data_IF_147334229919
#
_entry.id   IF_147334229919
#
_cell.length_a   1.000
_cell.length_b   1.000
_cell.length_c   1.000
_cell.angle_alpha   90.00
_cell.angle_beta   90.00
_cell.angle_gamma   90.00
#
_symmetry.space_group_name_H-M   'P 1'
#
loop_
_entity.id
_entity.type
_entity.pdbx_description
1 polymer ?
#
# COMPACT_ATOMS: atom_id res chain seq x y z
N UNK A 1 -29.34 11.28 7.10
CA UNK A 1 -28.58 10.60 7.09
C UNK A 1 -26.86 11.48 7.40
N UNK A 2 -26.42 10.84 7.84
CA UNK A 2 -24.78 11.67 8.54
C UNK A 2 -23.73 10.94 7.64
N UNK A 3 -22.97 11.97 7.55
CA UNK A 3 -21.46 11.88 6.35
C UNK A 3 -20.66 12.14 7.44
N UNK A 4 -19.40 11.46 7.67
CA UNK A 4 -17.92 11.49 8.34
C UNK A 4 -17.25 11.88 7.68
N UNK A 5 -16.62 12.71 7.44
CA UNK A 5 -15.05 13.15 6.52
C UNK A 5 -13.67 12.64 7.45
N UNK A 6 -12.97 11.92 6.81
CA UNK A 6 -11.57 12.10 7.40
C UNK A 6 -10.95 13.33 6.87
N UNK A 7 -9.72 14.14 8.28
CA UNK A 7 -8.97 14.89 7.93
C UNK A 7 -7.93 14.50 6.78
N UNK A 8 -7.48 15.31 5.50
CA UNK A 8 -6.65 14.79 4.44
C UNK A 8 -5.82 16.30 4.52
N UNK A 9 -4.40 16.27 3.90
CA UNK A 9 -3.48 17.30 3.51
C UNK A 9 -3.72 17.81 2.23
N UNK A 10 -5.02 17.18 1.34
CA UNK A 10 -5.06 17.39 0.24
C UNK A 10 -6.97 17.57 -0.36
N UNK A 11 -7.12 17.68 -1.03
CA UNK A 11 -8.66 18.03 -1.46
C UNK A 11 -9.32 16.36 -1.35
N UNK A 12 -8.66 15.43 -1.08
CA UNK A 12 -8.89 13.84 -1.14
C UNK A 12 -9.62 13.10 0.33
N UNK A 13 -10.66 14.02 0.21
CA UNK A 13 -11.25 13.63 1.49
C UNK A 13 -12.38 12.22 1.68
N UNK A 14 -11.65 11.26 2.37
CA UNK A 14 -12.24 9.55 2.68
C UNK A 14 -13.59 9.96 3.17
N UNK A 15 -14.61 9.65 2.80
CA UNK A 15 -16.07 9.70 3.19
C UNK A 15 -17.04 8.44 3.58
N UNK A 16 -17.35 8.65 5.22
CA UNK A 16 -18.74 7.43 5.28
C UNK A 16 -19.78 8.02 5.45
N UNK A 17 -20.95 7.27 5.15
CA UNK A 17 -21.78 7.17 5.01
C UNK A 17 -23.28 6.55 6.32
N UNK A 18 -23.70 7.19 6.99
CA UNK A 18 -24.51 6.53 7.48
C UNK A 18 -25.96 6.74 7.61
N UNK A 19 -26.93 5.47 7.14
CA UNK A 19 -28.23 5.95 6.58
C UNK A 19 -29.34 5.79 7.59
N UNK A 20 -29.94 6.50 8.14
CA UNK A 20 -30.93 6.14 9.38
C UNK A 20 -31.55 4.75 8.71
N UNK A 21 -31.92 4.61 7.33
CA UNK A 21 -32.36 3.48 6.24
C UNK A 21 -31.77 2.41 6.42
N UNK A 22 -30.92 2.24 6.56
CA UNK A 22 -29.69 0.65 7.32
C UNK A 22 -30.28 -0.15 8.34
N UNK A 23 -30.84 0.65 9.42
CA UNK A 23 -31.59 0.31 10.81
C UNK A 23 -33.18 0.02 10.61
N UNK A 24 -33.80 0.35 9.72
CA UNK A 24 -35.03 0.25 9.66
C UNK A 24 -35.73 -1.03 10.17
N UNK A 25 -35.36 -1.89 9.64
CA UNK A 25 -35.49 -3.53 10.21
C UNK A 25 -35.59 -3.26 11.72
N UNK A 26 -35.21 -2.36 12.76
CA UNK A 26 -35.26 -2.24 13.96
C UNK A 26 -35.86 -0.99 14.36
N UNK A 27 -35.78 -0.09 13.71
CA UNK A 27 -36.12 1.53 14.26
C UNK A 27 -37.13 2.25 12.71
N UNK A 28 -37.75 2.59 12.62
CA UNK A 28 -38.17 3.45 11.71
C UNK A 28 -38.10 4.93 12.00
N UNK A 29 -36.76 5.61 11.50
CA UNK A 29 -36.24 6.77 11.26
C UNK A 29 -36.69 7.41 11.02
N UNK A 30 -37.28 8.81 11.41
CA UNK A 30 -37.36 9.80 10.53
C UNK A 30 -36.67 11.20 11.00
N UNK A 31 -36.02 12.13 10.41
CA UNK A 31 -35.23 13.35 10.02
C UNK A 31 -34.03 12.89 11.01
N UNK A 32 -33.57 11.58 11.10
CA UNK A 32 -31.97 10.88 11.28
C UNK A 32 -30.85 11.70 10.57
N UNK A 33 -30.04 12.76 11.71
CA UNK A 33 -28.93 13.45 11.62
C UNK A 33 -28.85 15.00 11.44
N UNK A 34 -30.64 15.47 12.04
CA UNK A 34 -31.20 16.95 12.31
C UNK A 34 -29.88 17.23 13.63
N UNK A 35 -30.10 16.16 14.36
CA UNK A 35 -28.50 16.66 15.81
C UNK A 35 -27.52 16.17 15.58
N UNK A 36 -26.12 16.55 15.76
CA UNK A 36 -25.01 15.34 16.13
C UNK A 36 -24.11 16.24 17.36
N UNK A 37 -23.68 15.44 18.44
CA UNK A 37 -22.99 15.61 19.37
C UNK A 37 -22.47 14.62 19.62
N UNK A 38 -20.97 14.90 19.46
CA UNK A 38 -19.29 14.04 19.73
C UNK A 38 -18.27 14.62 20.51
N UNK A 39 -17.05 13.78 20.13
CA UNK A 39 -16.03 14.01 20.68
C UNK A 39 -15.81 14.18 22.32
N UNK A 40 -16.40 12.83 22.53
CA UNK A 40 -16.57 12.28 23.94
C UNK A 40 -16.93 10.42 23.33
N UNK A 41 -15.58 9.76 24.67
CA UNK A 41 -15.39 8.58 24.74
C UNK A 41 -16.59 8.13 26.29
N UNK A 42 -17.25 7.60 25.51
CA UNK A 42 -18.65 7.24 26.45
C UNK A 42 -18.33 5.76 27.02
N UNK A 43 -17.48 4.91 26.68
CA UNK A 43 -17.12 3.42 26.65
C UNK A 43 -15.42 3.52 27.59
N UNK A 44 -14.86 4.34 27.26
CA UNK A 44 -13.64 3.61 27.66
C UNK A 44 -12.71 3.34 27.39
N UNK A 45 -13.06 3.26 25.91
CA UNK A 45 -11.80 2.45 25.33
C UNK A 45 -10.92 3.58 24.39
N UNK A 46 -11.18 5.27 24.43
CA UNK A 46 -10.08 5.90 24.41
C UNK A 46 -10.40 6.66 22.72
N UNK A 47 -11.53 6.02 22.60
CA UNK A 47 -11.92 6.70 21.04
C UNK A 47 -13.17 7.35 21.02
N UNK A 48 -13.19 8.60 20.68
CA UNK A 48 -14.34 9.32 20.74
C UNK A 48 -15.63 9.23 20.12
N UNK A 49 -16.38 9.00 20.77
CA UNK A 49 -17.96 8.29 20.19
C UNK A 49 -18.94 9.84 20.15
N UNK A 50 -19.97 9.22 19.16
CA UNK A 50 -20.90 10.31 18.84
C UNK A 50 -22.45 9.89 18.84
N UNK A 51 -23.33 10.86 19.18
CA UNK A 51 -24.86 10.61 19.26
C UNK A 51 -25.37 11.27 17.91
N UNK A 52 -26.39 10.66 16.99
CA UNK A 52 -27.29 11.06 15.74
C UNK A 52 -28.77 11.32 16.58
N UNK A 53 -29.22 12.64 16.71
CA UNK A 53 -30.92 12.87 16.85
C UNK A 53 -31.56 12.74 15.64
N UNK A 54 -32.51 12.08 15.82
CA UNK A 54 -33.71 11.70 14.75
C UNK A 54 -35.29 12.19 15.74
N UNK A 55 -35.20 13.41 15.48
CA UNK A 55 -36.75 13.89 16.26
C UNK A 55 -37.88 13.89 15.53
N UNK A 56 -38.73 13.85 14.66
CA UNK A 56 -40.05 12.84 13.97
C UNK A 56 -39.89 11.64 14.89
N UNK A 57 -39.25 11.29 14.57
CA UNK A 57 -39.15 9.55 15.24
C UNK A 57 -38.95 8.85 16.64
N UNK A 58 -39.00 10.77 17.84
CA UNK A 58 -38.38 10.67 19.16
C UNK A 58 -37.15 9.53 19.70
N UNK A 59 -36.51 9.22 18.79
CA UNK A 59 -34.93 8.74 18.84
C UNK A 59 -33.38 9.26 18.84
N UNK A 60 -32.80 8.97 19.68
CA UNK A 60 -31.36 9.41 19.87
C UNK A 60 -30.52 7.82 19.47
N UNK A 61 -29.78 7.77 18.76
CA UNK A 61 -28.62 6.97 18.07
C UNK A 61 -27.16 6.90 18.85
N UNK A 62 -26.52 5.93 19.45
CA UNK A 62 -25.10 6.72 19.73
C UNK A 62 -24.22 5.43 19.10
N UNK A 63 -23.36 6.17 18.74
CA UNK A 63 -22.21 5.42 17.62
C UNK A 63 -21.10 5.07 18.63
N UNK A 64 -20.59 3.85 18.91
CA UNK A 64 -19.40 3.77 19.26
C UNK A 64 -18.07 3.57 18.58
N UNK A 65 -17.01 4.27 18.92
CA UNK A 65 -16.21 4.26 17.58
C UNK A 65 -14.86 3.07 18.05
N UNK A 66 -14.13 2.87 17.53
CA UNK A 66 -13.17 1.47 17.84
C UNK A 66 -12.07 1.93 17.87
N UNK A 67 -10.98 1.36 18.77
CA UNK A 67 -9.44 1.89 18.58
C UNK A 67 -9.08 0.84 17.28
N UNK A 68 -7.90 1.65 16.50
CA UNK A 68 -7.51 1.89 15.26
C UNK A 68 -6.57 0.93 15.47
N UNK A 69 -6.16 0.01 14.84
CA UNK A 69 -5.01 -1.16 14.38
C UNK A 69 -4.29 -0.81 13.25
N UNK A 70 -3.14 -0.69 13.73
CA UNK A 70 -1.94 -0.78 12.33
C UNK A 70 -1.52 -2.28 12.10
N UNK A 71 -1.23 -2.64 11.52
CA UNK A 71 -0.24 -3.92 10.92
C UNK A 71 0.21 -3.96 9.70
N UNK A 72 1.28 -4.64 10.54
CA UNK A 72 2.06 -4.78 9.48
C UNK A 72 2.98 -6.29 9.09
N UNK A 73 3.26 -5.97 7.84
CA UNK A 73 3.83 -7.87 7.76
C UNK A 73 5.10 -7.69 6.77
N UNK A 74 6.10 -8.79 7.39
CA UNK A 74 7.49 -8.84 6.69
C UNK A 74 8.12 -10.30 6.44
N UNK A 75 8.43 -10.28 5.49
CA UNK A 75 9.30 -11.63 4.86
C UNK A 75 10.77 -11.38 5.19
N UNK A 76 11.24 -12.50 5.64
CA UNK A 76 12.10 -12.57 5.69
C UNK A 76 13.11 -13.92 5.09
N UNK A 77 14.41 -13.93 4.76
CA UNK A 77 14.83 -15.27 4.18
C UNK A 77 15.44 -15.54 4.67
N UNK A 78 15.50 -17.12 4.76
CA UNK A 78 16.74 -18.05 5.60
C UNK A 78 17.95 -18.09 4.31
N UNK A 79 18.86 -17.67 4.89
CA UNK A 79 20.28 -17.87 4.17
C UNK A 79 21.33 -18.63 5.16
N UNK A 80 22.09 -19.64 4.41
CA UNK A 80 23.07 -20.42 5.91
C UNK A 80 22.75 -20.46 6.58
N UNK A 81 21.46 -20.60 7.43
CA UNK A 81 20.52 -20.72 9.07
C UNK A 81 20.48 -19.45 9.27
N UNK A 82 20.70 -18.25 8.68
CA UNK A 82 20.33 -16.62 9.50
C UNK A 82 19.25 -16.32 8.17
N UNK A 83 18.59 -14.93 9.16
CA UNK A 83 17.44 -14.43 8.66
C UNK A 83 18.35 -12.74 8.18
N UNK A 84 17.43 -13.17 7.02
CA UNK A 84 18.50 -12.05 5.56
C UNK A 84 17.07 -11.25 5.28
N UNK A 85 17.37 -10.06 4.85
CA UNK A 85 15.91 -9.12 4.05
C UNK A 85 15.85 -8.94 2.87
N UNK A 86 17.00 -9.89 1.91
CA UNK A 86 16.96 -10.11 0.65
C UNK A 86 17.17 -11.11 0.45
N UNK A 87 17.27 -12.05 -0.30
CA UNK A 87 17.55 -13.57 -0.86
C UNK A 87 17.80 -13.11 -2.60
N UNK A 88 19.26 -13.86 -3.08
CA UNK A 88 19.42 -14.56 -4.62
C UNK A 88 19.47 -15.87 -4.58
N UNK A 89 18.68 -16.37 -5.34
CA UNK A 89 18.59 -17.54 -5.67
C UNK A 89 19.45 -18.42 -6.90
N UNK A 90 19.87 -19.57 -6.78
CA UNK A 90 20.61 -19.73 -7.68
C UNK A 90 19.77 -20.73 -8.88
N UNK A 91 20.17 -20.33 -10.05
CA UNK A 91 19.29 -21.16 -11.12
C UNK A 91 19.00 -22.25 -11.09
N UNK A 92 19.75 -22.90 -10.52
CA UNK A 92 18.97 -24.44 -10.56
C UNK A 92 18.73 -24.27 -8.79
N UNK A 93 18.19 -23.52 -8.08
CA UNK A 93 17.48 -23.35 -6.24
C UNK A 93 16.15 -23.95 -6.95
N UNK A 94 15.85 -25.70 -6.15
CA UNK A 94 14.52 -25.90 -6.39
C UNK A 94 13.66 -25.44 -5.01
N UNK A 95 14.06 -24.76 -4.16
CA UNK A 95 13.10 -24.55 -3.43
C UNK A 95 13.91 -23.08 -2.39
N UNK A 96 13.30 -22.71 -1.48
CA UNK A 96 13.92 -21.37 -0.94
C UNK A 96 13.23 -21.54 0.73
N UNK A 97 13.89 -20.84 1.90
CA UNK A 97 13.05 -20.96 2.97
C UNK A 97 12.66 -19.35 3.22
N UNK A 98 11.88 -19.04 3.49
CA UNK A 98 11.19 -18.22 4.54
C UNK A 98 10.69 -17.69 5.71
N UNK A 99 10.52 -16.56 6.60
CA UNK A 99 9.83 -16.40 7.70
C UNK A 99 9.07 -15.17 7.24
N UNK A 100 7.76 -15.40 7.64
CA UNK A 100 7.04 -14.30 7.77
C UNK A 100 6.23 -13.87 9.13
N UNK A 101 6.31 -13.06 9.13
CA UNK A 101 5.56 -12.02 10.63
C UNK A 101 5.23 -10.66 10.12
N UNK A 102 3.96 -11.00 11.43
CA UNK A 102 2.95 -9.99 11.52
C UNK A 102 3.71 -9.83 12.78
N UNK A 103 3.01 -7.75 13.04
CA UNK A 103 3.23 -7.52 14.05
C UNK A 103 2.00 -6.03 14.00
N UNK A 104 1.24 -5.89 15.38
CA UNK A 104 -0.09 -4.93 14.97
C UNK A 104 0.82 -3.80 16.12
N UNK A 105 0.01 -2.66 16.24
CA UNK A 105 0.10 -1.68 17.11
C UNK A 105 -1.41 -1.36 17.06
N UNK A 106 -2.07 -0.87 18.21
CA UNK A 106 -3.46 -0.44 18.67
C UNK A 106 -2.95 1.18 19.16
N UNK A 107 -3.97 2.26 18.25
CA UNK A 107 -3.12 3.32 18.39
C UNK A 107 -4.91 3.81 19.12
N UNK A 108 -4.77 4.42 20.59
CA UNK A 108 -5.76 5.32 21.38
C UNK A 108 -5.24 6.32 21.11
N UNK A 109 -6.51 7.05 21.52
CA UNK A 109 -6.09 9.11 22.18
C UNK A 109 -5.64 8.91 23.31
N UNK A 110 -5.82 8.11 24.20
CA UNK A 110 -5.36 8.38 25.69
C UNK A 110 -4.09 7.63 25.96
N UNK A 111 -3.47 7.95 27.35
CA UNK A 111 -2.74 6.55 28.07
C UNK A 111 -3.70 5.76 28.60
N UNK A 112 -4.49 5.19 27.96
CA UNK A 112 -5.50 3.81 28.51
C UNK A 112 -4.05 3.16 27.64
N UNK A 113 -3.79 2.12 28.56
CA UNK A 113 -2.90 0.78 27.91
C UNK A 113 -3.93 0.00 27.79
N UNK A 114 -4.29 0.07 26.48
CA UNK A 114 -5.62 -0.81 25.66
C UNK A 114 -4.91 -2.07 25.12
N UNK A 115 -4.57 -2.65 26.44
CA UNK A 115 -3.75 -4.01 26.18
C UNK A 115 -5.32 -5.14 25.93
N UNK A 116 -5.38 -5.27 24.98
CA UNK A 116 -5.92 -6.60 23.98
C UNK A 116 -6.33 -7.46 25.05
N UNK A 117 -7.36 -7.70 25.77
CA UNK A 117 -7.66 -8.54 26.52
C UNK A 117 -8.05 -9.99 26.07
N UNK A 118 -8.31 -10.56 24.94
CA UNK A 118 -8.47 -11.65 24.26
C UNK A 118 -7.57 -12.05 23.25
N UNK A 119 -8.22 -12.87 22.29
CA UNK A 119 -7.18 -13.19 20.95
C UNK A 119 -7.65 -12.38 20.12
N UNK A 120 -6.32 -11.96 18.78
CA UNK A 120 -7.07 -11.43 17.64
C UNK A 120 -5.87 -12.21 16.70
N UNK A 121 -7.21 -12.32 15.76
CA UNK A 121 -6.77 -13.84 15.02
C UNK A 121 -6.89 -12.95 13.52
N UNK A 122 -5.61 -12.52 12.83
CA UNK A 122 -5.42 -12.19 11.94
C UNK A 122 -5.07 -12.82 10.88
N UNK A 123 -5.87 -13.08 9.11
CA UNK A 123 -6.15 -13.94 8.71
C UNK A 123 -4.98 -12.85 7.24
N UNK A 124 -4.50 -14.20 6.36
CA UNK A 124 -3.10 -13.75 5.88
C UNK A 124 -3.45 -14.60 4.32
N UNK A 125 -3.34 -14.25 3.27
CA UNK A 125 -2.91 -14.65 1.94
C UNK A 125 -1.76 -14.36 1.54
N UNK A 126 -0.90 -15.35 1.35
CA UNK A 126 0.77 -15.42 0.66
C UNK A 126 0.76 -15.63 -0.69
N UNK A 127 0.32 -14.52 -1.73
CA UNK A 127 0.62 -14.62 -3.00
C UNK A 127 2.41 -14.60 -3.45
N UNK A 128 2.32 -15.71 -4.24
CA UNK A 128 4.02 -16.33 -4.74
C UNK A 128 3.85 -16.12 -6.35
N UNK A 129 5.10 -15.39 -6.45
CA UNK A 129 4.86 -15.09 -7.94
C UNK A 129 4.14 -15.16 -9.04
N UNK A 130 2.76 -14.25 -8.99
CA UNK A 130 1.74 -14.23 -9.38
C UNK A 130 1.61 -14.23 -10.58
N UNK A 131 2.79 -13.57 -10.94
CA UNK A 131 2.78 -13.62 -12.86
C UNK A 131 3.52 -14.91 -13.58
N UNK A 132 4.20 -15.39 -13.18
CA UNK A 132 5.15 -16.53 -13.61
C UNK A 132 4.75 -18.00 -12.93
N UNK A 133 4.34 -17.31 -11.77
CA UNK A 133 3.62 -18.97 -11.05
C UNK A 133 4.49 -20.14 -11.01
N UNK A 134 6.08 -19.98 -10.94
CA UNK A 134 6.87 -20.59 -10.96
C UNK A 134 7.35 -21.23 -9.50
N UNK A 135 7.13 -20.66 -8.41
CA UNK A 135 7.01 -20.87 -7.33
C UNK A 135 5.63 -21.62 -6.23
N UNK A 136 5.42 -22.55 -5.61
CA UNK A 136 4.81 -22.65 -4.81
C UNK A 136 4.66 -22.85 -3.49
N UNK A 137 3.65 -23.42 -2.68
CA UNK A 137 3.79 -24.37 -0.91
C UNK A 137 3.01 -25.44 -1.64
N UNK A 138 3.23 -26.25 -1.50
CA UNK A 138 2.39 -27.40 -1.67
C UNK A 138 1.80 -27.88 -2.97
N UNK A 139 0.80 -27.19 -3.25
CA UNK A 139 0.60 -26.92 -4.93
C UNK A 139 -0.19 -25.82 -5.28
N UNK A 140 0.07 -24.60 -4.49
CA UNK A 140 -1.02 -23.38 -4.42
C UNK A 140 0.44 -22.16 -4.60
N UNK A 141 0.60 -21.47 -5.33
CA UNK A 141 1.12 -20.26 -5.95
C UNK A 141 0.41 -18.93 -4.41
N UNK A 142 -0.71 -19.57 -4.07
CA UNK A 142 -1.67 -19.03 -2.84
C UNK A 142 -1.80 -19.48 -2.27
N UNK A 143 -1.50 -18.77 -0.61
CA UNK A 143 -1.66 -19.81 0.65
C UNK A 143 -2.07 -18.72 2.00
N UNK A 144 -3.67 -19.53 1.84
CA UNK A 144 -4.45 -19.11 2.42
C UNK A 144 -3.96 -19.33 4.45
N UNK A 145 -3.39 -18.61 5.51
CA UNK A 145 -2.91 -18.88 6.54
C UNK A 145 -3.62 -17.57 7.90
N UNK A 146 -3.65 -18.22 8.95
CA UNK A 146 -3.84 -17.40 10.28
C UNK A 146 -2.83 -16.89 10.93
N UNK A 147 -2.22 -15.59 11.69
CA UNK A 147 -1.52 -15.40 12.92
C UNK A 147 -2.34 -15.17 14.06
N UNK A 148 -2.15 -15.89 14.95
CA UNK A 148 -2.95 -16.04 16.30
C UNK A 148 -1.81 -15.12 17.09
N UNK A 149 -2.72 -14.46 17.74
CA UNK A 149 -1.54 -13.32 19.25
C UNK A 149 -2.74 -13.69 20.67
N UNK A 150 -2.25 -14.13 21.32
CA UNK A 150 -2.69 -14.22 22.59
C UNK A 150 -2.12 -12.82 23.64
N UNK A 151 -2.58 -12.83 24.58
CA UNK A 151 -2.59 -11.59 25.41
C UNK A 151 -1.14 -11.35 25.60
N UNK A 152 -0.95 -9.67 25.39
CA UNK A 152 0.92 -9.68 25.58
C UNK A 152 1.22 -9.52 24.63
N UNK A 153 0.88 -10.78 23.57
CA UNK A 153 2.00 -10.72 22.14
C UNK A 153 1.40 -10.10 20.97
N UNK A 154 2.39 -9.15 20.60
CA UNK A 154 2.19 -8.13 19.41
C UNK A 154 3.23 -8.70 18.20
N UNK A 155 3.32 -9.52 18.19
CA UNK A 155 4.57 -10.02 16.87
C UNK A 155 4.14 -11.61 17.00
N UNK A 156 4.29 -12.22 15.98
CA UNK A 156 3.99 -13.70 15.62
C UNK A 156 4.59 -13.60 14.45
N UNK A 157 5.31 -15.45 13.98
CA UNK A 157 5.65 -15.30 12.73
C UNK A 157 5.60 -16.86 12.28
N UNK A 158 5.55 -17.26 11.07
CA UNK A 158 5.53 -18.49 10.78
C UNK A 158 6.68 -18.90 9.41
N UNK A 159 7.22 -19.77 9.30
CA UNK A 159 7.85 -20.47 8.55
C UNK A 159 7.26 -20.84 7.20
N UNK A 160 7.84 -20.80 6.16
CA UNK A 160 7.20 -21.47 4.99
C UNK A 160 8.56 -22.03 4.22
N UNK A 161 8.60 -23.15 3.42
CA UNK A 161 9.23 -23.70 2.55
C UNK A 161 8.57 -23.23 1.09
N UNK A 162 9.47 -23.07 0.26
CA UNK A 162 8.62 -22.53 -1.04
C UNK A 162 9.35 -23.37 -2.21
N UNK A 163 8.87 -24.13 -2.65
CA UNK A 163 8.93 -25.45 -4.16
C UNK A 163 9.05 -24.25 -5.30
N UNK A 164 9.77 -24.89 -5.98
CA UNK A 164 9.93 -24.40 -7.38
C UNK A 164 9.18 -25.41 -8.11
N UNK A 165 8.59 -25.01 -9.50
CA UNK A 165 7.98 -26.00 -10.49
C UNK A 165 8.86 -26.33 -11.01
N UNK A 166 9.23 -27.88 -11.75
CA UNK A 166 10.13 -27.96 -12.79
C UNK A 166 10.07 -26.77 -14.07
N UNK A 167 10.87 -26.75 -14.44
CA UNK A 167 10.81 -25.20 -15.49
C UNK A 167 10.00 -25.95 -17.02
N UNK A 168 9.09 -25.14 -17.36
CA UNK A 168 8.99 -24.84 -18.67
C UNK A 168 10.54 -24.56 -19.54
N UNK A 169 10.61 -25.60 -20.38
CA UNK A 169 11.73 -25.59 -21.39
C UNK A 169 12.79 -24.01 -21.37
N UNK A 170 12.19 -23.26 -21.09
CA UNK A 170 12.49 -21.74 -21.48
C UNK A 170 13.20 -20.72 -20.31
N UNK A 171 14.36 -20.71 -20.79
CA UNK A 171 15.32 -19.87 -19.38
C UNK A 171 15.08 -18.63 -19.25
N UNK A 172 14.27 -18.00 -20.13
CA UNK A 172 13.44 -16.78 -20.52
C UNK A 172 12.79 -16.13 -19.24
N UNK A 173 11.68 -16.99 -18.23
CA UNK A 173 11.58 -17.02 -16.90
C UNK A 173 12.39 -16.48 -16.00
N UNK A 174 13.65 -17.54 -15.92
CA UNK A 174 14.47 -17.29 -14.57
C UNK A 174 15.40 -15.58 -14.51
N UNK A 175 15.16 -14.95 -15.80
CA UNK A 175 15.42 -13.53 -15.51
C UNK A 175 14.24 -13.02 -14.96
N UNK A 176 13.28 -13.03 -14.66
CA UNK A 176 12.38 -12.40 -13.63
C UNK A 176 12.24 -12.57 -12.47
N UNK A 177 12.22 -11.54 -11.86
CA UNK A 177 12.14 -11.74 -9.98
C UNK A 177 10.92 -12.28 -9.60
N UNK A 178 11.10 -12.81 -8.80
CA UNK A 178 9.80 -14.20 -7.96
C UNK A 178 9.84 -13.15 -6.82
N UNK A 179 8.33 -12.37 -7.05
CA UNK A 179 7.55 -11.63 -5.82
C UNK A 179 6.99 -12.28 -4.92
N UNK A 180 6.96 -12.44 -3.63
CA UNK A 180 6.21 -12.10 -2.74
C UNK A 180 5.57 -11.15 -1.62
N UNK A 181 4.13 -11.47 -1.80
CA UNK A 181 3.43 -10.51 -1.47
C UNK A 181 2.23 -11.07 -0.47
N UNK A 182 2.43 -10.47 1.06
CA UNK A 182 1.47 -10.59 1.68
C UNK A 182 0.49 -10.23 1.78
N UNK A 183 -0.76 -10.34 1.73
CA UNK A 183 -2.14 -9.73 2.11
C UNK A 183 -2.59 -10.45 2.92
N UNK A 184 -3.35 -9.33 4.00
CA UNK A 184 -3.99 -9.29 5.14
C UNK A 184 -5.25 -8.95 4.85
N UNK A 185 -5.81 -9.92 5.97
CA UNK A 185 -7.38 -8.72 6.07
C UNK A 185 -8.08 -9.65 8.06
N UNK A 186 -8.63 -8.74 8.27
CA UNK A 186 -8.66 -8.57 9.29
C UNK A 186 -10.06 -9.24 9.86
N UNK A 187 -10.20 -10.74 10.77
CA UNK A 187 -11.26 -11.05 11.26
C UNK A 187 -11.12 -11.01 12.52
N UNK A 188 -12.16 -10.29 13.09
CA UNK A 188 -11.89 -9.93 14.85
C UNK A 188 -13.37 -11.04 15.65
N UNK A 189 -12.59 -12.19 15.41
CA UNK A 189 -13.26 -12.80 16.45
C UNK A 189 -12.76 -12.90 17.89
N UNK A 190 -13.54 -12.00 18.69
CA UNK A 190 -13.46 -11.95 20.46
C UNK A 190 -14.26 -12.33 20.66
N UNK A 191 -14.78 -13.65 20.95
CA UNK A 191 -16.04 -13.86 21.95
C UNK A 191 -15.36 -14.47 23.44
N UNK A 192 -14.60 -13.29 23.62
CA UNK A 192 -14.98 -12.91 25.75
C UNK A 192 -14.86 -12.09 26.10
N UNK A 193 -16.31 -11.88 26.20
CA UNK A 193 -17.21 -10.18 27.60
C UNK A 193 -15.93 -10.09 28.27
N UNK A 194 -16.00 -9.13 27.61
CA UNK A 194 -15.04 -8.00 28.76
C UNK A 194 -16.22 -7.06 29.47
N UNK A 195 -16.65 -6.83 30.77
CA UNK A 195 -17.09 -5.73 31.29
C UNK A 195 -18.57 -5.58 31.19
N UNK A 196 -19.13 -5.45 31.87
CA UNK A 196 -20.72 -4.15 31.59
C UNK A 196 -19.98 -2.89 32.03
N UNK A 197 -20.20 -1.89 30.78
CA UNK A 197 -20.11 -0.32 31.04
C UNK A 197 -21.26 -0.08 31.73
N UNK A 198 -21.37 0.61 33.31
CA UNK A 198 -22.28 1.68 33.55
C UNK A 198 -21.93 2.58 33.37
N UNK A 199 -22.88 3.11 32.32
CA UNK A 199 -22.65 4.55 32.12
C UNK A 199 -23.10 5.81 33.26
N UNK A 200 -22.25 6.38 34.03
CA UNK A 200 -21.93 6.92 35.17
C UNK A 200 -23.49 8.03 34.45
N UNK A 201 -24.16 8.33 35.53
CA UNK A 201 -25.29 9.06 35.29
C UNK A 201 -24.52 10.32 34.40
N UNK A 202 -25.23 10.86 33.14
CA UNK A 202 -25.48 12.00 32.79
C UNK A 202 -26.30 12.81 33.47
N UNK A 203 -26.08 14.08 34.15
CA UNK A 203 -26.74 15.28 35.05
C UNK A 203 -27.65 15.14 34.38
N UNK A 204 -28.79 14.97 35.19
CA UNK A 204 -29.80 16.33 34.68
C UNK A 204 -31.32 15.34 33.80
N UNK A 205 -31.13 14.42 33.15
CA UNK A 205 -32.33 14.12 32.24
C UNK A 205 -32.76 12.56 32.67
N UNK A 206 -33.78 12.00 32.72
CA UNK A 206 -34.36 10.77 32.83
C UNK A 206 -33.60 10.00 32.08
N UNK A 207 -33.01 8.37 32.73
CA UNK A 207 -32.40 7.57 32.11
C UNK A 207 -32.84 7.47 30.82
N UNK A 208 -31.78 7.44 29.73
CA UNK A 208 -31.88 6.43 28.32
C UNK A 208 -32.67 5.27 29.09
N UNK A 209 -33.88 4.86 28.62
CA UNK A 209 -33.83 3.38 28.41
C UNK A 209 -33.55 2.83 27.39
N UNK A 210 -32.58 1.73 27.50
CA UNK A 210 -31.87 0.85 26.81
C UNK A 210 -33.24 -0.59 26.96
N UNK A 211 -33.89 -0.85 25.29
CA UNK A 211 -34.62 -1.73 25.37
C UNK A 211 -34.10 -3.18 26.13
N UNK A 212 -35.27 -3.32 26.74
CA UNK A 212 -34.92 -5.09 27.76
C UNK A 212 -34.91 -6.09 26.85
N UNK A 213 -33.27 -7.06 26.41
CA UNK A 213 -33.28 -8.01 25.72
C UNK A 213 -31.82 -7.87 24.85
N UNK A 214 -31.62 -6.36 25.02
CA UNK A 214 -30.56 -6.12 24.36
C UNK A 214 -28.84 -6.70 25.13
N UNK A 215 -28.56 -7.77 25.03
CA UNK A 215 -26.97 -8.03 25.81
C UNK A 215 -26.41 -7.34 25.37
N UNK A 216 -25.90 -6.21 26.65
CA UNK A 216 -25.05 -5.29 26.64
C UNK A 216 -23.31 -5.76 26.42
N UNK A 217 -23.54 -7.19 27.21
CA UNK A 217 -22.17 -8.10 26.72
C UNK A 217 -21.58 -8.42 25.39
N UNK A 218 -22.97 -8.56 24.40
CA UNK A 218 -22.30 -8.95 22.89
C UNK A 218 -21.21 -7.86 21.82
N UNK A 219 -21.22 -6.90 23.06
CA UNK A 219 -20.08 -5.38 22.32
C UNK A 219 -18.64 -5.70 22.44
N UNK A 220 -18.08 -6.25 21.79
CA UNK A 220 -16.77 -5.86 22.34
C UNK A 220 -15.86 -4.74 22.12
N UNK A 221 -15.97 -3.62 23.13
CA UNK A 221 -15.69 -2.52 23.60
C UNK A 221 -14.31 -2.07 23.25
N UNK A 222 -13.02 -3.14 23.05
CA UNK A 222 -11.74 -3.30 23.41
C UNK A 222 -11.63 -3.82 21.46
N UNK A 223 -12.32 -4.32 21.25
CA UNK A 223 -12.25 -5.10 19.57
C UNK A 223 -11.67 -4.02 18.75
N UNK A 224 -10.17 -3.84 17.96
CA UNK A 224 -9.88 -2.60 17.57
C UNK A 224 -10.82 -3.11 16.11
N UNK A 225 -11.30 -1.77 14.86
CA UNK A 225 -10.89 -1.51 13.92
C UNK A 225 -9.28 -1.52 13.07
N UNK A 226 -9.27 -2.23 12.04
CA UNK A 226 -7.95 -2.10 11.58
C UNK A 226 -8.05 -1.01 10.60
N UNK A 227 -6.65 -0.08 10.31
CA UNK A 227 -6.48 0.91 9.46
C UNK A 227 -5.55 0.20 8.67
N UNK A 228 -6.29 0.84 7.16
CA UNK A 228 -5.51 -0.22 5.95
C UNK A 228 -4.40 -0.57 6.20
N UNK A 229 -4.16 -2.00 5.84
CA UNK A 229 -2.88 -2.52 5.67
C UNK A 229 -2.10 -2.20 4.92
N UNK A 230 -0.60 -1.97 5.73
CA UNK A 230 0.44 -2.06 4.44
C UNK A 230 1.43 -3.05 4.97
N UNK A 231 0.77 -3.76 3.34
CA UNK A 231 1.67 -5.15 3.30
C UNK A 231 3.21 -4.70 2.23
N UNK A 232 3.97 -5.47 2.93
CA UNK A 232 5.78 -5.04 2.52
C UNK A 232 5.90 -6.38 1.76
N UNK A 233 5.61 -6.14 0.46
CA UNK A 233 5.82 -6.67 -0.69
C UNK A 233 7.56 -7.64 -0.66
N UNK A 234 8.02 -8.44 -0.92
CA UNK A 234 9.61 -8.58 -0.99
C UNK A 234 9.49 -9.44 -2.40
N UNK A 235 10.79 -8.52 -3.09
CA UNK A 235 11.29 -9.57 -4.50
C UNK A 235 12.25 -9.99 -4.21
N UNK A 236 12.26 -11.37 -4.78
CA UNK A 236 13.56 -12.55 -4.59
C UNK A 236 14.14 -12.04 -6.38
N UNK A 237 15.47 -11.92 -6.58
CA UNK A 237 16.21 -12.27 -7.60
C UNK A 237 16.79 -13.89 -7.81
N UNK A 238 16.65 -13.83 -8.95
CA UNK A 238 17.89 -14.97 -9.20
C UNK A 238 19.08 -14.33 -9.58
N UNK A 239 20.79 -15.34 -9.45
CA UNK A 239 22.14 -14.84 -9.59
C UNK A 239 22.19 -14.95 -10.95
N UNK A 240 22.43 -13.93 -11.25
CA UNK A 240 22.45 -13.28 -12.57
C UNK A 240 23.89 -13.37 -13.42
N UNK A 241 23.76 -13.75 -14.68
CA UNK A 241 25.05 -14.24 -15.83
C UNK A 241 25.57 -12.67 -16.00
N UNK A 242 26.69 -12.02 -15.01
CA UNK A 242 27.24 -10.64 -15.68
C UNK A 242 27.99 -10.55 -16.45
N UNK A 243 28.74 -11.90 -17.11
CA UNK A 243 30.10 -12.26 -17.86
C UNK A 243 29.63 -10.62 -19.33
N UNK A 244 31.14 -10.72 -19.31
CA UNK A 244 31.41 -10.11 -21.01
C UNK A 244 31.29 -11.01 -21.84
N UNK A 245 31.45 -10.63 -23.16
CA UNK A 245 31.84 -11.93 -24.41
C UNK A 245 33.38 -11.45 -24.43
N UNK A 246 34.07 -12.80 -23.82
CA UNK A 246 35.63 -13.12 -23.34
C UNK A 246 36.14 -12.95 -22.42
N UNK A 247 35.68 -12.67 -21.22
CA UNK A 247 35.93 -12.48 -19.77
C UNK A 247 35.49 -13.66 -18.84
N UNK A 248 36.73 -14.12 -18.43
CA UNK A 248 36.50 -15.41 -17.26
C UNK A 248 35.85 -14.92 -15.58
N UNK A 249 34.75 -15.40 -15.30
CA UNK A 249 34.57 -14.88 -14.00
C UNK A 249 33.36 -15.12 -13.83
N UNK A 250 32.51 -15.38 -13.03
CA UNK A 250 31.41 -15.56 -12.30
C UNK A 250 30.57 -14.49 -11.56
N UNK A 251 30.27 -13.20 -11.86
CA UNK A 251 30.23 -12.15 -10.77
C UNK A 251 28.76 -12.55 -10.30
N UNK A 252 28.41 -12.67 -8.78
CA UNK A 252 27.48 -12.90 -8.38
C UNK A 252 26.64 -11.61 -8.48
N UNK A 253 26.81 -10.38 -8.89
CA UNK A 253 26.14 -9.01 -8.55
C UNK A 253 26.72 -8.82 -9.97
N UNK A 254 25.96 -8.26 -10.47
CA UNK A 254 25.91 -7.22 -11.71
C UNK A 254 26.50 -5.69 -11.53
N UNK A 255 27.72 -5.25 -11.64
CA UNK A 255 27.49 -4.06 -11.48
C UNK A 255 27.74 -3.08 -12.65
N UNK A 256 26.58 -2.13 -13.14
CA UNK A 256 26.22 -1.70 -13.87
C UNK A 256 26.67 -0.12 -13.58
N UNK A 257 26.95 0.32 -15.15
CA UNK A 257 27.64 1.66 -14.80
C UNK A 257 26.31 2.79 -15.75
N UNK A 258 24.97 3.30 -15.18
CA UNK A 258 24.10 3.98 -15.90
C UNK A 258 25.02 5.61 -15.73
N UNK A 259 25.20 5.74 -17.28
CA UNK A 259 24.48 7.47 -17.21
C UNK A 259 23.13 7.65 -17.95
N UNK A 260 22.90 8.88 -17.67
CA UNK A 260 21.78 9.38 -17.79
C UNK A 260 21.97 10.83 -18.92
N UNK A 261 21.23 10.97 -19.59
CA UNK A 261 21.19 11.83 -21.03
C UNK A 261 20.01 12.50 -21.04
N UNK A 262 19.84 13.76 -20.42
CA UNK A 262 18.46 15.08 -20.97
C UNK A 262 18.86 15.18 -21.85
N UNK A 263 17.68 15.53 -22.68
CA UNK A 263 17.76 16.32 -23.82
C UNK A 263 16.22 17.30 -23.68
N UNK A 264 16.02 18.76 -24.14
CA UNK A 264 14.72 19.14 -23.71
C UNK A 264 14.34 19.34 -25.28
N UNK A 265 13.13 19.18 -25.82
CA UNK A 265 12.50 20.08 -26.75
C UNK A 265 11.34 21.56 -26.56
N UNK A 266 10.80 22.42 -26.39
CA UNK A 266 9.72 22.89 -26.98
C UNK A 266 9.45 23.78 -27.81
N UNK A 267 7.57 23.88 -27.93
CA UNK A 267 7.21 24.66 -29.01
C UNK A 267 5.66 24.34 -29.01
N UNK A 268 5.07 24.83 -29.61
CA UNK A 268 3.83 25.05 -30.02
C UNK A 268 2.86 23.73 -30.32
N UNK A 269 3.39 22.98 -30.64
CA UNK A 269 2.78 21.68 -31.45
C UNK A 269 3.39 20.31 -30.47
N UNK A 270 2.76 19.69 -30.05
CA UNK A 270 3.12 18.07 -30.14
C UNK A 270 4.65 17.11 -30.05
N UNK A 271 4.94 17.80 -31.51
CA UNK A 271 6.97 17.60 -31.58
C UNK A 271 7.95 18.81 -32.09
N UNK A 272 7.95 19.39 -30.33
CA UNK A 272 8.58 20.73 -30.36
C UNK A 272 9.59 20.69 -31.25
N UNK A 273 10.74 21.51 -31.25
CA UNK A 273 12.03 21.54 -32.62
C UNK A 273 12.69 22.18 -31.88
N UNK A 274 12.28 23.42 -30.89
CA UNK A 274 13.63 24.43 -30.10
C UNK A 274 13.75 23.57 -29.36
N UNK A 275 14.95 24.03 -29.18
CA UNK A 275 16.14 23.03 -28.09
C UNK A 275 15.91 23.83 -26.63
N UNK A 276 15.66 23.20 -25.48
CA UNK A 276 16.31 23.79 -24.02
C UNK A 276 17.82 23.95 -23.94
N UNK A 277 18.21 24.97 -23.67
CA UNK A 277 19.61 25.16 -23.06
C UNK A 277 19.78 25.17 -21.28
N UNK A 278 21.06 25.14 -21.16
CA UNK A 278 21.29 25.19 -19.78
C UNK A 278 20.69 27.01 -19.58
N UNK A 279 19.89 27.11 -18.23
CA UNK A 279 19.40 28.45 -18.11
C UNK A 279 18.00 28.87 -18.75
N UNK A 280 17.87 27.74 -19.81
CA UNK A 280 16.22 28.54 -20.61
C UNK A 280 14.76 28.72 -19.17
N UNK A 281 14.28 29.85 -19.87
CA UNK A 281 13.00 30.31 -18.49
C UNK A 281 12.23 29.52 -19.74
N UNK A 282 10.78 28.81 -19.18
CA UNK A 282 9.81 28.80 -19.81
C UNK A 282 8.64 29.03 -19.29
N UNK A 283 7.92 30.21 -20.25
CA UNK A 283 6.61 30.70 -19.57
C UNK A 283 5.81 30.07 -19.25
N UNK A 284 4.60 29.61 -18.50
CA UNK A 284 3.55 28.63 -18.72
C UNK A 284 2.43 29.65 -19.29
N UNK A 285 1.56 29.00 -20.64
CA UNK A 285 0.54 29.40 -21.65
C UNK A 285 0.90 30.06 -22.56
N UNK A 286 2.67 30.34 -22.93
CA UNK A 286 3.57 30.66 -23.65
C UNK A 286 3.63 29.75 -24.97
N UNK A 287 4.32 28.70 -23.97
CA UNK A 287 4.53 27.23 -24.86
C UNK A 287 3.98 25.85 -24.28
N UNK A 288 2.92 25.61 -25.00
CA UNK A 288 1.92 24.38 -24.62
C UNK A 288 2.65 23.26 -24.47
N UNK A 289 3.96 23.10 -25.32
CA UNK A 289 4.58 21.52 -25.67
C UNK A 289 6.21 21.41 -24.85
N UNK A 290 6.58 20.56 -23.92
CA UNK A 290 7.63 20.37 -23.90
C UNK A 290 7.78 19.01 -23.99
N UNK A 291 8.94 18.34 -24.96
CA UNK A 291 9.54 17.05 -24.57
C UNK A 291 10.40 16.88 -24.08
N UNK A 292 11.23 16.05 -23.54
CA UNK A 292 12.19 15.46 -22.40
C UNK A 292 12.50 14.14 -23.21
N UNK A 293 13.55 14.20 -23.71
CA UNK A 293 13.88 12.71 -24.00
C UNK A 293 15.30 12.58 -23.47
N UNK A 294 14.89 11.26 -22.44
CA UNK A 294 15.83 10.69 -21.10
C UNK A 294 16.55 9.62 -22.07
N UNK A 295 17.82 9.65 -22.48
CA UNK A 295 18.48 8.52 -22.66
C UNK A 295 19.48 8.32 -21.76
N UNK A 296 19.38 6.65 -21.43
CA UNK A 296 20.15 5.95 -20.10
C UNK A 296 21.00 4.81 -21.38
N UNK A 297 22.45 4.86 -20.85
CA UNK A 297 23.70 4.54 -21.58
C UNK A 297 24.34 3.51 -20.04
N UNK A 298 24.45 2.33 -20.44
CA UNK A 298 25.50 1.65 -19.46
C UNK A 298 26.64 1.39 -19.95
N UNK A 299 27.54 1.67 -19.03
CA UNK A 299 29.13 1.62 -19.51
C UNK A 299 29.68 0.29 -19.34
N UNK A 300 29.03 -0.54 -18.07
CA UNK A 300 29.45 -1.66 -17.99
C UNK A 300 28.61 -2.52 -17.59
N UNK A 301 28.67 -3.98 -16.99
CA UNK A 301 27.74 -4.50 -16.51
C UNK A 301 26.42 -4.80 -17.10
N UNK A 302 26.06 -6.20 -17.67
CA UNK A 302 24.45 -5.56 -17.68
C UNK A 302 23.56 -5.22 -16.37
N UNK A 303 22.88 -4.01 -16.89
CA UNK A 303 21.80 -3.81 -16.06
C UNK A 303 20.44 -4.41 -15.97
N UNK A 304 19.87 -5.30 -15.43
CA UNK A 304 18.32 -5.89 -15.33
C UNK A 304 17.45 -4.74 -14.73
N UNK A 305 16.48 -4.63 -15.16
CA UNK A 305 15.31 -4.29 -14.60
C UNK A 305 15.28 -2.59 -14.93
N UNK A 306 15.84 -2.59 -15.50
CA UNK A 306 16.07 -1.10 -15.76
C UNK A 306 14.96 -0.08 -15.79
N UNK A 307 14.96 0.82 -15.00
CA UNK A 307 13.67 1.80 -14.62
C UNK A 307 13.80 3.46 -14.76
N UNK A 308 13.32 4.06 -15.98
CA UNK A 308 13.82 5.91 -15.37
C UNK A 308 12.54 6.27 -14.91
N UNK A 309 13.30 6.68 -13.60
CA UNK A 309 12.15 7.70 -12.55
C UNK A 309 12.93 8.95 -12.53
N UNK A 310 11.80 10.26 -13.66
CA UNK A 310 12.22 11.07 -13.74
C UNK A 310 11.18 12.19 -12.66
N UNK A 311 11.56 12.79 -11.73
CA UNK A 311 11.03 14.02 -10.81
C UNK A 311 10.79 14.97 -11.34
N UNK A 312 9.51 16.47 -10.97
CA UNK A 312 9.72 17.38 -11.51
C UNK A 312 9.32 18.28 -10.22
N UNK A 313 9.29 18.91 -10.33
CA UNK A 313 8.89 20.30 -9.09
C UNK A 313 8.99 21.53 -9.55
N UNK A 314 7.90 22.34 -8.87
CA UNK A 314 7.82 24.01 -9.71
C UNK A 314 8.04 25.21 -8.45
N UNK A 315 9.09 25.33 -9.10
CA UNK A 315 9.68 26.67 -8.18
C UNK A 315 8.32 27.87 -8.21
N UNK A 316 7.39 28.01 -6.55
CA UNK A 316 6.64 28.86 -6.67
C UNK A 316 5.23 28.50 -6.57
N UNK A 317 4.59 27.04 -7.20
CA UNK A 317 3.66 27.09 -7.40
C UNK A 317 2.46 25.81 -6.94
N UNK A 318 2.42 25.77 -6.10
CA UNK A 318 1.54 24.85 -4.50
C UNK A 318 0.53 23.83 -5.42
N UNK A 319 -0.31 24.93 -6.33
CA UNK A 319 -1.67 24.10 -6.69
C UNK A 319 -1.65 24.03 -8.30
N UNK A 320 -0.71 23.78 -8.98
CA UNK A 320 -0.73 23.61 -10.30
C UNK A 320 -0.88 21.91 -10.19
N UNK A 321 -1.66 21.89 -11.47
CA UNK A 321 -2.09 20.54 -11.79
C UNK A 321 -1.12 19.96 -12.89
N UNK A 322 -0.82 18.36 -12.86
CA UNK A 322 0.09 17.52 -13.54
C UNK A 322 -0.16 18.14 -14.69
N UNK A 323 0.41 18.52 -15.43
CA UNK A 323 0.70 18.77 -17.13
C UNK A 323 0.53 16.97 -17.44
N UNK A 324 -0.30 17.42 -18.46
CA UNK A 324 -0.66 16.18 -19.25
C UNK A 324 0.56 15.34 -20.08
N UNK A 325 1.10 14.12 -19.24
CA UNK A 325 1.79 13.75 -19.47
C UNK A 325 2.03 11.62 -20.60
N UNK A 326 2.29 12.46 -21.70
CA UNK A 326 2.53 11.09 -22.58
C UNK A 326 3.46 10.52 -22.88
N UNK A 327 3.93 9.43 -22.60
CA UNK A 327 5.28 8.36 -22.63
C UNK A 327 5.00 7.77 -23.92
N UNK A 328 5.86 7.44 -24.82
CA UNK A 328 6.06 6.97 -26.11
C UNK A 328 6.14 5.26 -25.33
N UNK A 329 4.97 4.32 -26.33
CA UNK A 329 5.23 2.93 -25.92
C UNK A 329 5.47 2.33 -24.78
N UNK A 330 5.87 2.80 -23.82
CA UNK A 330 6.18 1.93 -22.65
C UNK A 330 5.00 1.61 -21.58
N UNK A 331 5.02 0.84 -20.61
CA UNK A 331 4.47 0.90 -19.54
C UNK A 331 5.28 2.01 -18.43
N UNK A 332 4.18 3.19 -18.02
CA UNK A 332 4.83 3.98 -16.82
C UNK A 332 4.01 3.83 -16.24
N UNK A 333 4.54 4.55 -14.95
CA UNK A 333 3.44 4.97 -13.37
C UNK A 333 3.22 6.12 -13.42
N UNK A 334 2.64 6.63 -13.37
CA UNK A 334 2.62 8.39 -12.85
C UNK A 334 1.93 8.45 -11.35
N UNK A 335 3.06 8.67 -10.72
CA UNK A 335 2.90 9.36 -9.39
C UNK A 335 2.11 11.05 -9.53
N UNK A 336 1.20 11.44 -10.11
CA UNK A 336 0.63 12.75 -9.67
C UNK A 336 1.13 13.48 -8.35
N UNK A 337 0.55 12.89 -7.39
CA UNK A 337 1.10 13.69 -5.87
C UNK A 337 2.29 13.58 -5.47
N UNK A 338 2.98 13.03 -6.10
CA UNK A 338 4.42 13.33 -5.62
C UNK A 338 5.23 13.87 -6.73
N UNK A 339 4.90 13.93 -7.82
CA UNK A 339 5.14 14.74 -8.85
C UNK A 339 6.25 13.87 -9.87
N UNK A 340 5.82 12.24 -9.92
CA UNK A 340 7.30 11.92 -10.55
C UNK A 340 6.68 10.49 -11.46
N UNK A 341 7.43 10.43 -12.39
CA UNK A 341 6.70 8.99 -13.61
C UNK A 341 8.02 7.97 -13.53
N UNK A 342 7.46 6.55 -13.46
CA UNK A 342 8.70 5.84 -13.39
C UNK A 342 8.52 4.74 -14.62
N UNK A 343 9.02 4.36 -15.41
CA UNK A 343 8.76 3.93 -16.86
C UNK A 343 9.94 2.87 -16.76
N UNK A 344 9.33 1.73 -17.16
CA UNK A 344 10.55 0.94 -17.47
C UNK A 344 10.84 0.60 -18.85
N UNK A 345 12.25 1.13 -18.69
CA UNK A 345 12.79 0.72 -20.54
C UNK A 345 12.96 -0.10 -22.01
N UNK A 346 12.47 -1.04 -21.02
CA UNK A 346 11.63 -1.99 -22.34
C UNK A 346 11.13 -3.56 -21.80
N UNK A 347 9.98 -3.40 -22.58
CA UNK A 347 8.57 -4.41 -22.38
C UNK A 347 9.35 -5.91 -22.36
N UNK A 348 10.68 -5.80 -22.89
CA UNK A 348 10.42 -7.65 -23.83
C UNK A 348 11.64 -8.28 -23.02
N UNK A 349 12.67 -7.00 -22.72
CA UNK A 349 13.55 -7.56 -22.53
C UNK A 349 14.17 -6.87 -21.15
N UNK A 350 13.90 -7.08 -19.87
CA UNK A 350 13.86 -6.55 -18.68
C UNK A 350 15.90 -6.51 -18.39
N UNK A 351 16.23 -5.65 -19.50
CA UNK A 351 18.09 -5.33 -19.53
C UNK A 351 18.47 -4.75 -20.44
N UNK A 352 19.85 -3.89 -20.03
CA UNK A 352 20.22 -2.71 -21.09
C UNK A 352 21.49 -3.72 -20.79
N UNK A 353 22.08 -4.25 -21.51
CA UNK A 353 23.26 -4.81 -21.67
C UNK A 353 24.69 -3.98 -21.73
N UNK A 354 25.99 -3.96 -21.93
CA UNK A 354 27.09 -3.57 -22.17
C UNK A 354 26.94 -2.57 -23.39
N UNK A 355 27.52 -1.58 -23.06
CA UNK A 355 27.66 -0.29 -24.19
C UNK A 355 26.07 -0.25 -24.78
N UNK A 356 25.17 -0.75 -24.22
CA UNK A 356 23.55 0.21 -25.07
C UNK A 356 23.22 0.87 -24.36
N UNK A 357 22.46 1.50 -25.53
CA UNK A 357 21.61 3.31 -24.98
C UNK A 357 20.39 2.89 -25.16
N UNK A 358 19.42 3.42 -24.43
CA UNK A 358 18.06 3.05 -25.02
C UNK A 358 17.44 4.52 -24.13
N UNK A 359 16.33 4.75 -25.20
CA UNK A 359 15.71 6.58 -25.17
C UNK A 359 14.34 6.40 -24.84
N UNK A 360 13.79 7.17 -23.73
CA UNK A 360 12.35 7.09 -23.85
C UNK A 360 11.63 8.64 -23.92
N UNK A 361 11.35 9.41 -24.07
CA UNK A 361 10.85 10.62 -25.14
C UNK A 361 9.29 10.87 -23.65
N UNK A 362 9.08 11.90 -22.47
CA UNK A 362 8.23 12.45 -22.16
C UNK A 362 7.67 13.56 -22.50
N UNK A 363 6.56 13.47 -23.16
CA UNK A 363 5.60 14.97 -23.34
C UNK A 363 4.97 15.32 -22.79
N UNK A 364 4.91 16.67 -22.34
CA UNK A 364 4.41 17.07 -20.92
C UNK A 364 3.43 18.91 -21.97
N UNK A 365 1.96 18.48 -21.81
CA UNK A 365 1.37 19.46 -21.82
C UNK A 365 1.41 20.55 -20.84
N UNK A 366 2.01 21.64 -21.13
CA UNK A 366 1.53 22.87 -20.02
C UNK A 366 0.49 23.93 -19.78
N UNK A 367 -0.49 23.42 -20.98
CA UNK A 367 -1.25 24.21 -20.89
C UNK A 367 -2.57 23.87 -19.59
N UNK A 368 -2.24 21.92 -19.52
CA UNK A 368 -3.42 21.46 -18.97
C UNK A 368 -2.98 21.90 -17.48
N UNK A 369 -2.65 22.97 -16.87
CA UNK A 369 -2.32 22.94 -15.58
C UNK A 369 -3.23 23.85 -14.52
#
# INVERSE_FOLDING_TARGET
AVYIFYGARDSNFKRLRISGQEYQSKFAFSAFGYSIAGNVDLDGNGTPDFSVGSYLSKHVVIFRTRPQMKIKSEIKFYEQGRLRNSLILEKNATDFRIQMCTNFNIKSNKNVNVRHQGEIVIWAKLIIDEDEKRFFIGSSSTVSMTFVFQQGVTRTCKDFTITRRTPPEDLIHDQNEVSLTPVLWYNATSNKTVGTLRISKVNGGEPLVVPEGSSYTDFCSYCPYPIMFEPQSSEISFRRDCKRRGEAGNFPVCKPVLRVTLKGRFGEDRNPSRRVENGTKLVFGDTPWLALQVAVKNENQTAYFTVIKISWKWENAPTLTVPHLTVGNSQCNVDRENFTATCDLDRVRSYLGKDQEKSLEFLFNMNDV
#
